data_IF_820662823476
#
_entry.id   IF_820662823476
#
_cell.length_a   1.000
_cell.length_b   1.000
_cell.length_c   1.000
_cell.angle_alpha   90.00
_cell.angle_beta   90.00
_cell.angle_gamma   90.00
#
_symmetry.space_group_name_H-M   'P 1'
#
loop_
_entity.id
_entity.type
_entity.pdbx_description
1 polymer ?
#
# COMPACT_ATOMS: atom_id res chain seq x y z
N UNK A 1 -12.40 8.88 -0.64
CA UNK A 1 -10.88 9.35 -1.00
C UNK A 1 -10.02 9.38 -1.91
N UNK A 2 -9.13 10.39 -2.49
CA UNK A 2 -8.18 10.00 -3.45
C UNK A 2 -6.97 9.03 -2.98
N UNK A 3 -6.85 8.73 -4.35
CA UNK A 3 -5.51 7.45 -4.21
C UNK A 3 -3.96 8.57 -3.55
N UNK A 4 -3.71 9.81 -4.35
CA UNK A 4 -2.75 10.18 -4.24
C UNK A 4 -2.65 11.69 -3.76
N UNK A 5 -2.12 12.67 -2.74
CA UNK A 5 -2.37 14.19 -2.77
C UNK A 5 -1.20 14.44 -2.19
N UNK A 6 -0.97 16.01 -2.99
CA UNK A 6 0.43 17.00 -2.37
C UNK A 6 0.38 17.46 -1.05
N UNK A 7 -0.30 16.60 -0.36
CA UNK A 7 0.39 17.33 0.90
C UNK A 7 -0.33 16.45 2.14
N UNK A 8 0.55 15.77 3.08
CA UNK A 8 -0.05 14.42 4.15
C UNK A 8 -0.81 15.28 4.97
N UNK A 9 -2.14 14.06 5.09
CA UNK A 9 -3.35 14.35 5.44
C UNK A 9 -3.12 13.80 7.06
N UNK A 10 -4.13 14.24 7.75
CA UNK A 10 -4.08 13.92 9.02
C UNK A 10 -4.45 11.99 9.37
N UNK A 11 -3.91 11.65 10.82
CA UNK A 11 -3.51 10.50 10.96
C UNK A 11 -4.56 9.36 10.99
N UNK A 12 -5.71 9.81 11.08
CA UNK A 12 -7.18 8.94 10.92
C UNK A 12 -7.59 9.21 9.75
N UNK A 13 -8.29 8.33 8.77
CA UNK A 13 -9.32 8.37 7.84
C UNK A 13 -10.60 9.03 7.94
N UNK A 14 -10.47 10.82 7.15
CA UNK A 14 -12.24 11.47 7.99
C UNK A 14 -13.05 10.77 6.99
N UNK A 15 -13.09 9.81 6.22
CA UNK A 15 -14.32 9.24 5.75
C UNK A 15 -14.40 8.03 6.40
N UNK A 16 -13.85 7.25 6.70
CA UNK A 16 -13.94 5.92 8.11
C UNK A 16 -13.49 5.58 9.52
N UNK A 17 -12.55 6.80 9.71
CA UNK A 17 -12.48 6.81 11.06
C UNK A 17 -10.92 5.51 11.48
N UNK A 18 -10.90 5.07 10.75
CA UNK A 18 -9.15 4.74 10.89
C UNK A 18 -8.36 4.52 10.78
N UNK A 19 -6.90 4.47 11.76
CA UNK A 19 -5.77 5.31 11.68
C UNK A 19 -5.18 4.48 9.99
N UNK A 20 -4.32 5.58 9.71
CA UNK A 20 -3.89 5.33 8.32
C UNK A 20 -2.39 6.34 8.84
N UNK A 21 -1.52 5.70 7.54
CA UNK A 21 -0.39 5.57 7.46
C UNK A 21 0.13 7.06 6.32
N UNK A 22 0.58 7.75 6.40
CA UNK A 22 1.08 8.58 5.34
C UNK A 22 2.63 7.83 4.96
N UNK A 23 2.49 7.82 3.47
CA UNK A 23 4.13 7.40 2.57
C UNK A 23 4.18 8.73 1.41
N UNK A 24 5.75 9.38 1.79
CA UNK A 24 6.04 10.18 0.68
C UNK A 24 6.33 9.25 -0.80
N UNK A 25 5.67 9.36 -1.71
CA UNK A 25 6.37 8.75 -3.00
C UNK A 25 7.36 9.65 -3.46
N UNK A 26 8.26 8.68 -4.78
CA UNK A 26 9.29 9.47 -5.78
C UNK A 26 8.73 10.92 -6.22
N UNK A 27 7.49 10.94 -6.28
CA UNK A 27 7.02 12.07 -7.07
C UNK A 27 6.66 13.20 -6.74
N UNK A 28 7.21 12.86 -5.49
CA UNK A 28 6.79 14.00 -4.59
C UNK A 28 4.94 14.18 -3.74
N UNK A 29 4.72 13.45 -3.99
CA UNK A 29 3.02 12.89 -3.60
C UNK A 29 2.97 12.31 -2.67
N UNK A 30 2.23 12.25 -1.65
CA UNK A 30 1.66 11.90 -0.56
C UNK A 30 0.71 10.59 -0.63
N UNK A 31 0.76 9.01 -0.44
CA UNK A 31 -0.31 8.09 -0.12
C UNK A 31 -0.62 7.70 0.94
N UNK A 32 -1.82 7.86 1.29
CA UNK A 32 -2.47 7.40 2.25
C UNK A 32 -2.58 5.87 2.34
N UNK A 33 -1.87 4.88 3.21
CA UNK A 33 -1.48 3.86 3.55
C UNK A 33 -2.79 2.96 4.87
N UNK A 34 -2.72 1.66 4.92
CA UNK A 34 -2.97 0.94 5.90
C UNK A 34 -1.94 1.17 6.80
N UNK A 35 -1.98 1.14 7.85
CA UNK A 35 -1.30 1.14 9.04
C UNK A 35 -0.33 -0.14 9.60
N UNK A 36 -1.26 -0.90 8.81
CA UNK A 36 -0.44 -2.48 8.70
C UNK A 36 -0.30 -3.10 7.14
N UNK A 37 1.75 -3.56 7.14
CA UNK A 37 1.78 -3.83 5.98
C UNK A 37 1.36 -5.32 5.83
N UNK A 38 1.86 -5.71 4.11
CA UNK A 38 1.27 -6.48 3.88
C UNK A 38 2.40 -6.88 2.79
N UNK A 39 2.66 -8.89 2.96
CA UNK A 39 3.10 -9.54 1.97
C UNK A 39 2.66 -9.62 0.56
N UNK A 40 3.06 -9.92 -0.19
CA UNK A 40 3.16 -9.60 -1.48
C UNK A 40 3.95 -10.24 -2.73
N UNK A 41 3.62 -10.52 -3.95
CA UNK A 41 4.23 -10.89 -5.34
C UNK A 41 3.74 -10.05 -6.12
N UNK A 42 5.10 -9.35 -7.00
CA UNK A 42 4.86 -8.66 -7.92
C UNK A 42 4.80 -9.07 -9.33
N UNK A 43 3.92 -8.45 -9.81
CA UNK A 43 3.30 -8.62 -11.33
C UNK A 43 2.56 -9.90 -11.60
N UNK A 44 2.06 -10.90 -10.45
CA UNK A 44 1.40 -11.77 -10.52
C UNK A 44 -0.77 -11.71 -10.03
N UNK A 45 -0.39 -10.32 -9.86
CA UNK A 45 -1.81 -9.55 -9.03
C UNK A 45 -2.40 -8.55 -10.08
N UNK A 46 -3.23 -8.02 -9.31
CA UNK A 46 -4.28 -7.05 -9.76
C UNK A 46 -4.68 -5.67 -8.45
N UNK A 47 -3.88 -5.97 -7.63
CA UNK A 47 -3.55 -5.17 -6.48
C UNK A 47 -2.30 -3.96 -6.65
N UNK A 48 -2.77 -2.77 -6.50
CA UNK A 48 -1.28 -1.83 -6.46
C UNK A 48 -1.16 -1.79 -5.08
N UNK A 49 -0.05 -1.79 -4.52
CA UNK A 49 1.04 -1.60 -3.37
C UNK A 49 2.01 -0.48 -3.51
N UNK A 50 1.93 0.20 -2.27
CA UNK A 50 3.10 0.50 -1.78
C UNK A 50 4.50 0.04 -1.40
N UNK A 51 5.83 0.12 -1.91
CA UNK A 51 6.66 -0.78 -1.85
C UNK A 51 8.06 0.19 -1.28
N UNK A 52 8.78 0.10 0.34
CA UNK A 52 9.65 1.24 0.56
C UNK A 52 10.88 0.92 0.13
N UNK A 53 11.52 1.82 -1.00
CA UNK A 53 12.97 0.94 -1.34
C UNK A 53 14.09 2.69 -0.64
N UNK A 54 14.65 2.04 0.42
CA UNK A 54 15.47 3.15 0.55
C UNK A 54 15.26 4.80 0.71
N UNK A 55 14.41 4.86 1.26
CA UNK A 55 14.07 6.08 2.08
C UNK A 55 13.01 6.57 0.94
N UNK A 56 12.58 5.89 -0.52
CA UNK A 56 11.92 6.38 -1.68
C UNK A 56 10.77 5.11 -1.77
N UNK A 57 9.45 5.78 -1.45
CA UNK A 57 7.90 4.88 -1.82
C UNK A 57 8.08 4.77 -3.08
N UNK A 58 7.47 3.86 -3.88
CA UNK A 58 6.84 3.31 -5.12
C UNK A 58 5.69 2.86 -4.75
N UNK A 59 4.60 2.96 -5.85
CA UNK A 59 3.45 2.23 -6.44
C UNK A 59 3.79 1.01 -7.17
N UNK A 60 3.98 0.06 -6.83
CA UNK A 60 4.00 -1.58 -7.31
C UNK A 60 2.83 -1.84 -7.88
N UNK A 61 2.24 -1.44 -8.85
CA UNK A 61 0.71 -2.28 -9.80
C UNK A 61 0.65 -3.35 -10.22
N UNK A 62 0.04 -4.16 -10.15
CA UNK A 62 0.01 -6.04 -10.64
C UNK A 62 0.37 -6.57 -9.59
N UNK A 63 0.39 -6.90 -8.29
CA UNK A 63 0.95 -7.36 -7.15
C UNK A 63 -0.63 -8.22 -6.59
N UNK A 64 -0.27 -9.42 -6.45
CA UNK A 64 -0.93 -10.52 -5.45
C UNK A 64 -0.38 -10.43 -4.07
N UNK A 65 -1.45 -10.59 -3.49
CA UNK A 65 -1.49 -10.12 -1.57
C UNK A 65 -1.18 -12.10 -1.31
N UNK A 66 0.18 -11.82 -0.67
CA UNK A 66 0.70 -13.16 -0.58
C UNK A 66 -0.27 -13.77 0.75
N UNK A 67 -0.16 -15.32 0.97
CA UNK A 67 -1.31 -15.98 1.59
C UNK A 67 -0.44 -17.33 1.35
N UNK A 68 -0.05 -17.89 3.04
CA UNK A 68 0.83 -18.62 3.50
C UNK A 68 0.03 -19.86 2.62
N UNK A 69 0.17 -20.82 2.66
CA UNK A 69 -0.13 -22.29 2.32
C UNK A 69 -0.89 -22.36 0.76
N UNK A 70 -0.55 -21.51 0.04
CA UNK A 70 -1.22 -21.11 -1.37
C UNK A 70 -1.23 -21.53 -2.34
N UNK A 71 0.87 -22.10 -2.16
CA UNK A 71 1.33 -22.96 -3.19
C UNK A 71 2.24 -21.75 -4.19
N UNK A 72 2.17 -20.16 -3.47
CA UNK A 72 2.63 -19.09 -3.79
C UNK A 72 4.21 -19.07 -3.99
N UNK A 73 5.03 -18.81 -5.00
CA UNK A 73 6.32 -18.57 -4.81
C UNK A 73 6.87 -17.63 -3.94
N UNK A 74 7.09 -18.43 -2.87
CA UNK A 74 8.05 -17.75 -1.88
C UNK A 74 9.06 -16.48 -1.87
N UNK A 75 9.63 -17.22 -3.04
CA UNK A 75 11.13 -16.15 -3.31
C UNK A 75 10.99 -14.88 -3.54
N UNK A 76 9.89 -14.59 -4.24
CA UNK A 76 9.28 -13.73 -4.75
C UNK A 76 8.61 -12.46 -3.55
N UNK A 77 8.42 -12.94 -2.57
CA UNK A 77 7.53 -11.90 -1.99
C UNK A 77 8.52 -11.33 -1.40
N UNK A 78 7.73 -9.78 -1.24
CA UNK A 78 7.92 -8.16 -0.84
C UNK A 78 7.35 -7.93 0.19
N UNK A 79 7.56 -7.00 0.79
CA UNK A 79 6.97 -5.96 2.04
C UNK A 79 6.51 -5.17 1.71
N UNK A 80 5.61 -4.50 1.71
CA UNK A 80 4.58 -2.90 1.46
C UNK A 80 3.48 -3.23 1.98
N UNK A 81 2.56 -1.73 1.99
CA UNK A 81 1.38 -1.15 1.94
C UNK A 81 0.51 -1.27 1.35
N UNK A 82 -1.02 -1.42 2.39
CA UNK A 82 -2.06 -1.33 1.04
C UNK A 82 -2.43 0.39 0.84
N UNK A 83 -2.89 0.74 0.13
CA UNK A 83 -3.28 2.10 -0.38
C UNK A 83 -4.66 1.74 0.35
N UNK A 84 -4.97 3.10 1.23
CA UNK A 84 -6.30 2.98 2.47
C UNK A 84 -7.35 3.12 1.14
N UNK A 85 -7.11 4.08 0.16
CA UNK A 85 -8.48 3.91 -0.12
C UNK A 85 -9.25 2.29 -0.85
N UNK A 86 -8.58 1.27 -0.94
CA UNK A 86 -8.92 -0.07 -1.55
C UNK A 86 -9.73 -0.15 -0.25
N UNK A 87 -9.54 -0.13 0.71
CA UNK A 87 -10.45 -0.70 1.99
C UNK A 87 -11.02 0.03 2.68
N UNK A 88 -11.03 1.35 2.48
CA UNK A 88 -12.01 2.08 3.07
C UNK A 88 -12.91 2.20 3.59
N UNK A 89 -13.79 2.17 4.73
CA UNK A 89 -15.38 2.05 4.79
C UNK A 89 -15.69 0.79 4.49
N UNK A 90 -15.05 -0.42 4.14
CA UNK A 90 -15.27 -1.66 3.92
C UNK A 90 -15.18 -2.26 5.02
#
# INVERSE_FOLDING_TARGET
MRLTDRHRGPDFCPDCGEKIKWVRLISDMWIAVNEEPVLFIPGEGRRWLVEYLNWDAVILKDCLIYEPFKGMNRTKVKKGYMPHVWTCGK
#
